data_IF_885879954190
#
_entry.id   IF_885879954190
#
_cell.length_a   1.000
_cell.length_b   1.000
_cell.length_c   1.000
_cell.angle_alpha   90.00
_cell.angle_beta   90.00
_cell.angle_gamma   90.00
#
_symmetry.space_group_name_H-M   'P 1'
#
loop_
_entity.id
_entity.type
_entity.pdbx_description
1 polymer ?
#
# COMPACT_ATOMS: atom_id res chain seq x y z
N UNK A 1 -3.21 -12.77 19.03
CA UNK A 1 -2.76 -12.51 17.67
C UNK A 1 -0.73 -12.72 17.86
N UNK A 2 -0.64 -13.54 17.41
CA UNK A 2 1.32 -13.86 17.40
C UNK A 2 2.14 -12.31 16.83
N UNK A 3 2.67 -11.99 18.02
CA UNK A 3 3.72 -11.14 18.23
C UNK A 3 4.53 -10.57 16.73
N UNK A 4 4.93 -11.80 16.05
CA UNK A 4 5.53 -11.85 14.63
C UNK A 4 4.44 -11.00 13.75
N UNK A 5 2.95 -11.61 13.77
CA UNK A 5 2.13 -10.88 12.76
C UNK A 5 1.97 -9.51 13.27
N UNK A 6 1.67 -8.87 14.24
CA UNK A 6 1.84 -7.24 14.36
C UNK A 6 3.22 -6.36 13.94
N UNK A 7 4.31 -7.27 13.83
CA UNK A 7 5.60 -6.61 13.17
C UNK A 7 5.44 -6.57 11.69
N UNK A 8 4.67 -7.57 11.03
CA UNK A 8 4.69 -7.63 9.85
C UNK A 8 3.49 -6.45 9.25
N UNK A 9 2.52 -6.69 9.93
CA UNK A 9 1.64 -5.94 9.48
C UNK A 9 2.06 -4.04 9.84
N UNK A 10 3.00 -4.26 10.90
CA UNK A 10 3.34 -2.58 11.27
C UNK A 10 4.55 -2.41 9.89
N UNK A 11 5.21 -3.39 9.37
CA UNK A 11 6.20 -3.01 8.56
C UNK A 11 5.35 -2.62 7.17
N UNK A 12 4.30 -3.43 6.54
CA UNK A 12 3.32 -3.07 5.58
C UNK A 12 2.70 -2.25 5.46
N UNK A 13 2.37 -1.21 7.06
CA UNK A 13 1.93 0.08 6.76
C UNK A 13 3.13 1.14 6.67
N UNK A 14 4.01 0.78 7.02
CA UNK A 14 5.28 1.67 7.14
C UNK A 14 5.91 1.93 5.90
N UNK A 15 5.75 1.03 4.96
CA UNK A 15 5.84 0.55 3.21
C UNK A 15 4.97 1.49 2.31
N UNK A 16 3.38 0.97 2.84
CA UNK A 16 2.14 2.00 2.10
C UNK A 16 2.60 3.73 2.41
N UNK A 17 3.24 4.11 3.86
CA UNK A 17 2.73 5.27 4.27
C UNK A 17 4.10 6.38 3.30
N UNK A 18 4.97 5.10 3.36
CA UNK A 18 6.56 5.53 2.67
C UNK A 18 6.36 5.86 0.79
N UNK A 19 5.13 4.87 0.45
CA UNK A 19 5.08 5.14 -0.67
C UNK A 19 4.11 5.74 -1.15
N UNK A 20 3.35 6.37 -0.56
CA UNK A 20 2.59 7.78 -0.46
C UNK A 20 3.10 8.86 -0.48
N UNK A 21 3.91 9.01 0.82
CA UNK A 21 5.04 10.13 0.48
C UNK A 21 5.68 10.40 -0.25
N UNK A 22 6.70 9.26 -1.14
CA UNK A 22 7.76 9.37 -2.16
C UNK A 22 6.12 9.91 -3.69
N UNK A 23 5.42 9.61 -3.02
CA UNK A 23 4.00 10.06 -4.54
C UNK A 23 3.54 11.24 -4.01
N UNK A 24 3.68 12.13 -3.16
CA UNK A 24 3.38 13.55 -2.66
C UNK A 24 4.57 14.35 -2.98
N UNK A 25 5.83 13.51 -2.88
CA UNK A 25 6.95 14.06 -3.22
C UNK A 25 7.29 14.51 -5.01
N UNK A 26 6.85 13.52 -5.53
CA UNK A 26 7.17 14.00 -6.93
C UNK A 26 5.83 13.69 -7.74
N UNK A 27 4.40 14.50 -7.21
CA UNK A 27 3.63 14.16 -7.90
C UNK A 27 3.44 15.46 -9.08
N UNK A 28 4.47 16.55 -9.01
CA UNK A 28 4.52 17.67 -9.58
C UNK A 28 5.60 17.34 -10.98
N UNK A 29 6.05 16.19 -10.54
CA UNK A 29 7.19 15.82 -12.00
C UNK A 29 6.87 15.11 -12.22
N UNK A 30 5.96 14.09 -12.19
CA UNK A 30 5.50 12.73 -12.49
C UNK A 30 4.55 13.60 -13.95
N UNK A 31 4.86 12.35 -14.93
CA UNK A 31 4.03 12.38 -16.10
C UNK A 31 2.39 11.90 -15.42
N UNK A 32 1.60 12.03 -16.77
CA UNK A 32 0.23 11.71 -16.30
C UNK A 32 0.22 10.23 -16.32
N UNK A 33 1.53 9.61 -17.52
CA UNK A 33 1.17 7.92 -17.79
C UNK A 33 2.27 7.26 -16.57
N UNK A 34 3.03 8.00 -15.78
CA UNK A 34 4.04 7.69 -14.45
C UNK A 34 2.40 7.63 -13.50
N UNK A 35 2.12 8.79 -13.08
CA UNK A 35 0.91 8.68 -12.09
C UNK A 35 -0.14 7.64 -12.50
N UNK A 36 -0.30 7.22 -13.42
CA UNK A 36 -1.89 6.16 -13.74
C UNK A 36 -1.16 5.18 -13.41
N UNK A 37 0.59 5.05 -13.65
CA UNK A 37 1.02 3.32 -13.68
C UNK A 37 0.94 3.29 -11.60
N UNK A 38 1.37 4.09 -11.15
CA UNK A 38 1.69 4.50 -9.90
C UNK A 38 -0.12 4.82 -8.74
N UNK A 39 -0.82 4.86 -9.45
CA UNK A 39 -2.30 4.27 -9.28
C UNK A 39 -2.84 3.19 -9.40
N UNK A 40 -2.57 2.87 -10.77
CA UNK A 40 -2.55 1.03 -10.76
C UNK A 40 -2.03 0.40 -9.47
N UNK A 41 -1.01 0.29 -9.30
CA UNK A 41 0.16 -0.39 -8.61
C UNK A 41 -0.36 -0.13 -7.15
N UNK A 42 -1.03 1.08 -6.66
CA UNK A 42 -1.48 1.41 -5.27
C UNK A 42 -2.98 0.25 -5.34
N UNK A 43 -3.62 0.42 -6.46
CA UNK A 43 -5.09 -0.06 -6.19
C UNK A 43 -4.80 -1.42 -6.02
N UNK A 44 -3.91 -1.88 -6.78
CA UNK A 44 -3.61 -3.93 -6.83
C UNK A 44 -3.07 -4.16 -5.20
N UNK A 45 -2.03 -3.38 -4.44
CA UNK A 45 -1.92 -3.44 -3.26
C UNK A 45 -2.59 -3.35 -2.40
N UNK A 46 -4.08 -2.69 -2.37
CA UNK A 46 -4.97 -2.24 -1.60
C UNK A 46 -6.09 -3.20 -1.95
N UNK A 47 -6.19 -4.03 -3.07
CA UNK A 47 -7.14 -5.09 -3.38
C UNK A 47 -6.44 -6.88 -2.62
N UNK A 48 -5.24 -6.11 -2.85
CA UNK A 48 -4.04 -7.55 -1.84
C UNK A 48 -4.63 -7.96 -0.53
N UNK A 49 -4.39 -6.33 -0.05
CA UNK A 49 -4.53 -6.40 0.97
C UNK A 49 -5.73 -6.65 1.59
N UNK A 50 -6.67 -5.96 1.25
CA UNK A 50 -8.34 -6.35 1.34
C UNK A 50 -8.76 -7.89 1.08
N UNK A 51 -8.03 -8.56 0.29
CA UNK A 51 -8.63 -10.08 0.44
C UNK A 51 -7.64 -10.80 1.50
N UNK A 52 -6.26 -10.42 1.88
CA UNK A 52 -6.34 -10.93 3.01
C UNK A 52 -6.56 -10.33 4.01
N UNK A 53 -7.34 -9.20 4.24
CA UNK A 53 -7.99 -9.07 5.89
C UNK A 53 -9.48 -9.78 5.52
N UNK A 54 -9.60 -10.10 4.35
CA UNK A 54 -11.20 -11.31 4.48
C UNK A 54 -11.18 -12.87 4.50
N UNK A 55 -9.88 -13.00 4.25
CA UNK A 55 -9.39 -14.09 4.26
C UNK A 55 -9.18 -14.52 6.23
N UNK A 56 -8.51 -13.34 6.81
CA UNK A 56 -8.44 -13.44 7.79
C UNK A 56 -9.67 -13.21 8.67
N UNK A 57 -10.91 -13.07 8.03
CA UNK A 57 -12.13 -12.73 8.64
C UNK A 57 -12.41 -11.13 9.35
N UNK A 58 -11.53 -10.59 8.89
CA UNK A 58 -11.19 -9.36 9.61
C UNK A 58 -12.54 -7.98 8.70
N UNK A 59 -12.83 -8.23 7.96
CA UNK A 59 -13.70 -7.19 6.81
C UNK A 59 -14.30 -8.67 6.06
#
# INVERSE_FOLDING_TARGET
MNEKNLKLAQQDIDEVLKTVEELEVQIDDLSKDDLKQKFVTLTEKVRKLEDLLKDEGII
#
